data_IF_009373333927
#
_entry.id   IF_009373333927
#
_cell.length_a   1.000
_cell.length_b   1.000
_cell.length_c   1.000
_cell.angle_alpha   90.00
_cell.angle_beta   90.00
_cell.angle_gamma   90.00
#
_symmetry.space_group_name_H-M   'P 1'
#
loop_
_entity.id
_entity.type
_entity.pdbx_description
1 polymer ?
#
# COMPACT_ATOMS: atom_id res chain seq x y z
N UNK A 1 13.55 -21.25 -28.42
CA UNK A 1 13.41 -20.89 -26.96
C UNK A 1 13.33 -22.05 -26.29
N UNK A 2 14.68 -21.90 -25.67
CA UNK A 2 15.35 -22.73 -24.39
C UNK A 2 13.86 -23.03 -23.62
N UNK A 3 13.33 -24.10 -23.00
CA UNK A 3 11.98 -24.61 -22.30
C UNK A 3 13.20 -24.34 -21.12
N UNK A 4 12.08 -23.67 -20.07
CA UNK A 4 12.49 -23.01 -18.68
C UNK A 4 12.78 -24.38 -17.83
N UNK A 5 13.61 -24.29 -17.12
CA UNK A 5 13.58 -25.60 -15.95
C UNK A 5 13.09 -25.85 -14.78
N UNK A 6 12.66 -26.75 -13.78
CA UNK A 6 12.17 -26.96 -12.48
C UNK A 6 12.91 -25.82 -11.35
N UNK A 7 14.28 -25.37 -11.71
CA UNK A 7 14.69 -24.93 -10.78
C UNK A 7 15.18 -23.42 -11.16
N UNK A 8 14.49 -22.98 -12.35
CA UNK A 8 14.34 -21.69 -12.91
C UNK A 8 12.99 -21.10 -12.40
N UNK A 9 11.96 -21.89 -12.08
CA UNK A 9 10.39 -21.37 -11.33
C UNK A 9 10.54 -21.61 -10.13
N UNK A 10 11.42 -22.82 -9.28
CA UNK A 10 11.39 -22.65 -8.03
C UNK A 10 11.73 -21.08 -7.82
N UNK A 11 13.21 -20.76 -8.46
CA UNK A 11 13.42 -20.01 -7.74
C UNK A 11 12.76 -18.66 -8.39
N UNK A 12 11.96 -18.26 -9.33
CA UNK A 12 10.89 -17.15 -9.06
C UNK A 12 9.56 -17.36 -8.59
N UNK A 13 9.19 -18.63 -8.17
CA UNK A 13 8.40 -18.50 -6.86
C UNK A 13 8.96 -17.82 -5.70
N UNK A 14 9.90 -18.22 -5.44
CA UNK A 14 10.53 -17.96 -4.14
C UNK A 14 10.56 -16.23 -4.34
N UNK A 15 11.32 -15.48 -5.49
CA UNK A 15 11.23 -14.44 -5.54
C UNK A 15 10.04 -13.52 -5.72
N UNK A 16 8.58 -14.03 -6.35
CA UNK A 16 7.68 -13.41 -6.57
C UNK A 16 7.01 -13.32 -5.19
N UNK A 17 6.79 -14.59 -4.35
CA UNK A 17 6.36 -14.53 -2.83
C UNK A 17 7.81 -13.57 -1.77
N UNK A 18 8.29 -13.16 -1.93
CA UNK A 18 9.25 -12.47 -0.88
C UNK A 18 8.79 -10.86 -1.51
N UNK A 19 8.61 -10.64 -3.09
CA UNK A 19 8.31 -9.51 -3.17
C UNK A 19 6.40 -9.30 -2.91
N UNK A 20 5.96 -10.19 -2.89
CA UNK A 20 4.20 -10.39 -2.50
C UNK A 20 3.66 -10.04 -1.10
N UNK A 21 5.27 -10.76 -0.32
CA UNK A 21 4.95 -10.61 1.68
C UNK A 21 5.28 -8.98 1.78
N UNK A 22 6.25 -8.49 1.25
CA UNK A 22 7.07 -6.97 1.06
C UNK A 22 5.93 -6.20 0.86
N UNK A 23 5.20 -6.61 -0.39
CA UNK A 23 4.49 -5.86 -0.76
C UNK A 23 2.69 -5.70 0.22
N UNK A 24 2.34 -5.97 0.86
CA UNK A 24 1.75 -6.72 1.54
C UNK A 24 1.81 -6.05 2.69
N UNK A 25 3.53 -5.88 3.28
CA UNK A 25 3.67 -5.52 4.41
C UNK A 25 3.72 -3.45 4.26
N UNK A 26 4.25 -3.19 3.12
CA UNK A 26 4.31 -1.87 3.07
C UNK A 26 2.89 -1.28 2.63
N UNK A 27 1.63 -2.20 2.36
CA UNK A 27 0.26 -1.57 2.43
C UNK A 27 -0.40 -1.64 3.73
N UNK A 28 0.12 -2.61 4.80
CA UNK A 28 -0.21 -2.65 5.95
C UNK A 28 0.36 -1.46 6.48
N UNK A 29 1.69 -1.05 6.36
CA UNK A 29 2.19 0.11 6.42
C UNK A 29 1.89 1.32 6.47
N UNK A 30 1.67 1.94 5.06
CA UNK A 30 0.85 3.02 4.30
C UNK A 30 -0.46 3.29 5.14
N UNK A 31 -1.35 1.76 5.44
CA UNK A 31 -2.57 2.23 5.78
C UNK A 31 -2.69 2.59 7.79
N UNK A 32 -1.66 2.32 8.11
CA UNK A 32 -1.39 3.17 9.90
C UNK A 32 -0.83 3.99 9.26
N UNK A 33 0.06 4.45 8.75
CA UNK A 33 0.21 5.71 8.63
C UNK A 33 -0.43 6.38 8.45
N UNK A 34 -1.40 6.52 7.44
CA UNK A 34 -2.35 7.14 7.48
C UNK A 34 -3.25 7.34 8.20
N UNK A 35 -3.60 5.96 8.84
CA UNK A 35 -4.57 6.64 9.86
C UNK A 35 -4.08 7.32 11.31
N UNK A 36 -2.61 7.35 11.05
CA UNK A 36 -2.05 7.87 12.53
C UNK A 36 -2.10 9.17 12.17
N UNK A 37 -2.02 9.61 10.82
CA UNK A 37 -1.61 11.18 10.53
C UNK A 37 -3.29 11.50 10.46
N UNK A 38 -4.59 10.98 10.18
CA UNK A 38 -5.72 11.18 10.38
C UNK A 38 -6.39 11.69 12.18
N UNK A 39 -5.74 10.61 12.59
CA UNK A 39 -6.21 10.63 14.10
C UNK A 39 -5.21 12.00 14.82
N UNK A 40 -3.57 12.19 14.63
CA UNK A 40 -2.97 13.40 14.84
C UNK A 40 -3.86 14.48 14.69
N UNK A 41 -4.31 15.04 12.91
CA UNK A 41 -5.11 15.88 12.25
C UNK A 41 -6.28 16.24 13.26
N UNK A 42 -7.15 15.43 13.86
CA UNK A 42 -8.39 15.04 14.30
C UNK A 42 -7.65 15.57 15.97
N UNK A 43 -6.81 15.45 16.29
CA UNK A 43 -6.31 16.19 18.03
C UNK A 43 -5.87 17.21 17.72
N UNK A 44 -5.04 18.46 17.04
CA UNK A 44 -5.02 19.53 16.16
C UNK A 44 -6.07 20.10 16.28
N UNK A 45 -7.10 20.03 15.57
CA UNK A 45 -8.09 20.76 15.13
C UNK A 45 -9.10 21.01 16.21
N UNK A 46 -9.06 19.64 17.17
CA UNK A 46 -9.52 19.81 18.90
C UNK A 46 -9.04 20.79 19.71
N UNK A 47 -7.45 20.81 19.30
CA UNK A 47 -7.12 21.68 19.91
C UNK A 47 -7.46 23.12 19.40
N UNK A 48 -7.31 23.14 18.58
CA UNK A 48 -7.15 25.05 18.06
C UNK A 48 -8.78 25.36 17.80
N UNK A 49 -9.55 24.55 18.23
CA UNK A 49 -11.12 24.56 18.26
C UNK A 49 -11.12 25.29 19.93
N UNK A 50 -10.69 24.59 20.77
CA UNK A 50 -10.18 24.81 22.18
C UNK A 50 -9.89 26.04 22.43
N UNK A 51 -8.44 26.45 21.40
CA UNK A 51 -7.59 27.50 21.64
C UNK A 51 -8.47 28.44 21.31
N UNK A 52 -9.40 28.72 20.88
CA UNK A 52 -10.63 29.81 20.41
C UNK A 52 -11.34 30.35 21.36
N UNK A 53 -11.32 29.35 22.60
CA UNK A 53 -12.01 30.18 23.39
C UNK A 53 -11.02 30.91 24.67
N UNK A 54 -9.81 31.05 24.27
CA UNK A 54 -9.09 31.94 24.85
C UNK A 54 -8.45 33.71 24.08
N UNK A 55 -8.92 33.06 22.89
CA UNK A 55 -8.68 34.27 21.87
C UNK A 55 -9.42 35.46 22.17
N UNK A 56 -9.19 36.86 22.57
CA UNK A 56 -9.45 37.76 22.80
C UNK A 56 -9.71 39.22 21.50
N UNK A 57 -8.74 38.91 20.62
CA UNK A 57 -8.64 40.24 19.53
C UNK A 57 -9.28 39.33 18.66
N UNK A 58 -9.75 40.31 17.69
CA UNK A 58 -10.94 39.97 16.42
C UNK A 58 -9.94 39.10 15.52
N UNK A 59 -8.65 39.48 15.32
CA UNK A 59 -7.25 38.91 14.29
C UNK A 59 -6.72 37.77 14.65
N UNK A 60 -6.72 37.81 15.86
CA UNK A 60 -6.41 36.33 16.75
C UNK A 60 -7.92 35.11 15.68
N UNK A 61 -8.65 35.47 15.97
CA UNK A 61 -9.84 34.37 15.45
C UNK A 61 -9.79 34.22 14.23
N UNK A 62 -9.46 35.55 13.20
CA UNK A 62 -9.39 35.19 12.62
C UNK A 62 -7.79 34.59 11.81
N UNK A 63 -7.03 34.59 12.03
CA UNK A 63 -5.92 34.31 12.39
C UNK A 63 -5.94 32.66 12.33
N UNK A 64 -6.74 31.90 13.79
CA UNK A 64 -6.92 30.47 13.84
C UNK A 64 -7.99 30.18 13.14
N UNK A 65 -8.62 30.79 12.47
CA UNK A 65 -9.65 30.05 11.62
C UNK A 65 -8.69 29.70 9.84
N UNK A 66 -7.77 30.92 9.70
CA UNK A 66 -7.44 30.45 8.45
C UNK A 66 -6.14 29.47 8.59
N UNK A 67 -5.73 29.32 9.83
CA UNK A 67 -4.62 27.97 10.05
C UNK A 67 -5.71 26.91 10.11
N UNK A 68 -6.80 26.79 10.55
CA UNK A 68 -7.55 25.43 10.77
C UNK A 68 -8.20 25.23 9.27
N UNK A 69 -8.59 26.21 8.00
CA UNK A 69 -8.57 25.58 6.57
C UNK A 69 -7.44 25.20 6.13
N UNK A 70 -6.34 26.09 6.06
CA UNK A 70 -5.14 25.55 5.93
C UNK A 70 -4.79 24.08 6.43
N UNK A 71 -5.13 23.56 7.66
CA UNK A 71 -4.77 22.63 8.02
C UNK A 71 -5.31 21.38 7.38
N UNK A 72 -7.28 21.71 7.26
CA UNK A 72 -7.80 21.13 6.48
C UNK A 72 -7.43 20.74 5.31
N UNK A 73 -7.08 21.73 4.32
CA UNK A 73 -6.36 21.90 2.67
C UNK A 73 -5.74 20.77 2.68
N UNK A 74 -5.33 20.76 3.70
CA UNK A 74 -3.34 19.91 3.40
C UNK A 74 -3.12 18.87 3.99
N UNK A 75 -4.32 18.51 4.63
CA UNK A 75 -5.03 17.11 5.04
C UNK A 75 -5.30 16.31 4.35
N UNK A 76 -6.11 16.81 3.59
CA UNK A 76 -7.20 16.35 1.90
C UNK A 76 -5.78 15.97 1.86
N UNK A 77 -5.23 16.81 0.70
CA UNK A 77 -4.39 16.64 -0.33
C UNK A 77 -3.18 15.32 0.63
N UNK A 78 -2.49 15.12 1.54
CA UNK A 78 -2.15 14.47 1.84
C UNK A 78 -3.07 12.78 2.03
N UNK A 79 -4.39 12.87 2.83
CA UNK A 79 -5.06 11.95 2.38
C UNK A 79 -5.21 11.16 1.18
N UNK A 80 -5.55 11.90 -0.41
CA UNK A 80 -5.32 11.28 -1.27
C UNK A 80 -3.94 10.90 -1.91
N UNK A 81 -2.71 11.48 -1.44
CA UNK A 81 -1.55 11.24 -1.60
C UNK A 81 -1.58 9.59 -1.04
N UNK A 82 -2.34 9.24 0.23
CA UNK A 82 -1.87 8.47 0.96
C UNK A 82 -2.84 6.93 -0.02
N UNK A 83 -3.91 7.51 -0.07
CA UNK A 83 -5.01 6.56 -1.10
C UNK A 83 -4.53 6.06 -2.06
N UNK A 84 -3.52 7.07 -2.90
CA UNK A 84 -3.13 6.67 -4.32
C UNK A 84 -1.87 5.46 -3.90
N UNK A 85 -0.79 5.46 -2.88
CA UNK A 85 0.15 4.88 -3.02
C UNK A 85 -1.16 3.45 -2.71
N UNK A 86 -1.24 3.64 -1.41
CA UNK A 86 -2.47 2.09 -1.12
C UNK A 86 -2.83 1.59 -2.68
N UNK A 87 -3.35 2.19 -3.71
CA UNK A 87 -3.38 1.94 -4.47
C UNK A 87 -2.64 1.09 -5.62
N UNK A 88 -1.64 1.81 -5.50
CA UNK A 88 -0.57 1.82 -6.39
C UNK A 88 -0.08 0.24 -5.91
N UNK A 89 0.11 0.01 -4.44
CA UNK A 89 0.62 -1.08 -3.46
C UNK A 89 -0.08 -2.35 -4.16
N UNK A 90 -1.53 -2.30 -3.89
CA UNK A 90 -2.63 -3.09 -4.14
C UNK A 90 -2.67 -3.48 -5.75
N UNK A 91 -2.09 -2.52 -6.21
CA UNK A 91 -1.90 -3.42 -7.85
C UNK A 91 -1.10 -4.04 -8.15
N UNK A 92 0.34 -3.84 -7.25
CA UNK A 92 1.43 -4.85 -7.39
C UNK A 92 1.36 -6.30 -6.71
N UNK A 93 0.28 -6.13 -5.64
CA UNK A 93 -0.03 -7.34 -5.34
C UNK A 93 -0.86 -8.00 -5.81
N UNK A 94 -1.30 -7.35 -6.65
CA UNK A 94 -2.42 -8.04 -7.62
C UNK A 94 -1.68 -8.41 -8.86
N UNK A 95 -0.58 -7.83 -9.25
CA UNK A 95 0.38 -8.64 -10.27
C UNK A 95 1.53 -9.40 -10.05
N UNK A 96 1.76 -9.67 -8.83
CA UNK A 96 2.36 -10.61 -7.72
C UNK A 96 1.80 -12.10 -7.63
N UNK A 97 0.39 -12.08 -7.35
CA UNK A 97 -0.20 -13.04 -7.20
C UNK A 97 -0.74 -13.63 -8.54
N UNK A 98 -1.00 -12.69 -9.86
CA UNK A 98 -0.99 -13.58 -10.92
C UNK A 98 0.45 -13.71 -11.29
N UNK A 99 1.30 -13.80 -11.19
CA UNK A 99 2.48 -14.34 -11.44
C UNK A 99 3.01 -15.28 -10.54
N UNK A 100 2.49 -15.39 -9.83
CA UNK A 100 2.58 -16.57 -9.18
C UNK A 100 1.83 -17.73 -9.49
N UNK A 101 0.46 -17.79 -9.53
CA UNK A 101 -0.57 -18.24 -10.40
C UNK A 101 0.25 -18.58 -11.88
N UNK A 102 0.50 -18.27 -12.46
CA UNK A 102 1.16 -18.54 -13.99
C UNK A 102 2.40 -19.45 -13.90
N UNK A 103 3.30 -19.14 -12.59
CA UNK A 103 4.58 -19.98 -12.26
C UNK A 103 4.07 -21.20 -12.07
N UNK A 104 2.98 -21.42 -10.81
CA UNK A 104 2.65 -22.70 -10.38
C UNK A 104 1.77 -23.61 -11.69
N UNK A 105 1.04 -23.14 -12.76
CA UNK A 105 0.26 -23.90 -13.44
C UNK A 105 1.76 -23.99 -14.82
N UNK A 106 2.68 -23.24 -14.81
CA UNK A 106 3.79 -23.76 -15.67
C UNK A 106 4.44 -25.15 -14.71
N UNK A 107 4.48 -24.96 -13.33
CA UNK A 107 5.13 -26.28 -12.66
C UNK A 107 4.75 -27.32 -13.18
N UNK A 108 3.52 -27.20 -12.81
CA UNK A 108 2.38 -28.49 -12.96
C UNK A 108 2.14 -29.16 -14.14
N UNK A 109 2.52 -27.91 -15.51
CA UNK A 109 2.78 -28.88 -16.84
C UNK A 109 3.88 -29.06 -17.18
N UNK A 110 5.31 -28.75 -16.77
CA UNK A 110 6.58 -29.26 -17.18
C UNK A 110 6.18 -30.35 -16.07
N UNK A 111 5.74 -31.24 -15.05
CA UNK A 111 5.37 -32.18 -13.96
C UNK A 111 5.05 -33.70 -14.89
N UNK A 112 3.83 -33.03 -15.68
CA UNK A 112 2.90 -33.89 -16.57
C UNK A 112 3.72 -34.53 -17.86
N UNK A 113 4.33 -33.15 -18.62
CA UNK A 113 5.67 -33.59 -19.54
C UNK A 113 6.12 -34.28 -19.10
N UNK A 114 7.41 -34.29 -17.84
CA UNK A 114 8.27 -35.19 -17.47
C UNK A 114 7.24 -36.56 -16.90
N UNK A 115 6.47 -36.71 -16.51
CA UNK A 115 5.98 -38.43 -16.32
C UNK A 115 5.57 -38.06 -17.18
N UNK A 116 4.85 -38.52 -18.25
CA UNK A 116 4.71 -38.71 -19.65
C UNK A 116 5.95 -39.41 -20.41
N UNK A 117 6.54 -38.39 -20.67
CA UNK A 117 8.26 -39.32 -20.88
C UNK A 117 8.65 -40.08 -20.12
N UNK A 118 8.59 -40.52 -19.01
CA UNK A 118 9.04 -41.76 -18.20
C UNK A 118 7.94 -43.01 -18.34
N UNK A 119 6.95 -42.59 -18.46
CA UNK A 119 6.17 -43.95 -18.21
C UNK A 119 5.60 -44.39 -19.76
N UNK A 120 6.20 -43.66 -21.07
CA UNK A 120 6.26 -44.50 -22.43
C UNK A 120 7.24 -45.07 -22.82
#
# INVERSE_FOLDING_TARGET
MTERTFEDIELDLKLFQIKLDNAENSKRLLQKLKNDVMELQIELLESLKLGDAYLTESEELEENNDFILTVNSETLSLEESYDNRINLVSKEIMDYENALDKLYYEKQSLMQKSNERKGG
#
